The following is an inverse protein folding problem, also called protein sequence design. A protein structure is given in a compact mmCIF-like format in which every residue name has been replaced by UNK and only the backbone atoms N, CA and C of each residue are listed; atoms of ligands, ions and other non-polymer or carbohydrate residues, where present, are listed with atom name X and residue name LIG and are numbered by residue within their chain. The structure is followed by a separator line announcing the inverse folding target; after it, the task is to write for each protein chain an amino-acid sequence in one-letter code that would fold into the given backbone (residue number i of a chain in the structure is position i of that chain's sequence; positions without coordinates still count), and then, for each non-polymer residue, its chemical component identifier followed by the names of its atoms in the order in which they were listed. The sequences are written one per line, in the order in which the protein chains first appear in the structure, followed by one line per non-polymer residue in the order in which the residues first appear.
data_IF_853629247802
#
_entry.id   IF_853629247802
#
_cell.length_a   1.000
_cell.length_b   1.000
_cell.length_c   1.000
_cell.angle_alpha   90.00
_cell.angle_beta   90.00
_cell.angle_gamma   90.00
#
_symmetry.space_group_name_H-M   'P 1'
#
loop_
_entity.id
_entity.type
_entity.pdbx_description
1 polymer ?
#
# COMPACT_ATOMS: atom_id res chain seq x y z
N UNK A 1 35.28 -45.47 41.68
CA UNK A 1 34.87 -44.22 42.79
C UNK A 1 34.76 -43.00 41.38
N UNK A 2 33.72 -42.86 40.66
CA UNK A 2 32.58 -41.96 40.92
C UNK A 2 33.23 -40.67 40.04
N UNK A 3 32.89 -40.37 38.75
CA UNK A 3 31.48 -39.55 38.35
C UNK A 3 31.84 -38.49 39.00
N UNK A 4 31.73 -37.48 38.54
CA UNK A 4 30.80 -35.83 38.26
C UNK A 4 30.89 -35.35 37.02
N UNK A 5 29.80 -35.26 36.14
CA UNK A 5 29.45 -33.76 35.20
C UNK A 5 28.55 -33.59 36.02
N UNK A 6 28.72 -32.12 36.27
CA UNK A 6 27.91 -31.11 35.08
C UNK A 6 27.95 -30.04 34.41
N UNK A 7 28.27 -29.59 33.86
CA UNK A 7 26.48 -28.91 33.51
C UNK A 7 26.56 -27.83 31.92
N UNK A 8 25.41 -27.70 31.42
CA UNK A 8 25.11 -27.16 30.32
C UNK A 8 24.83 -26.07 30.26
N UNK A 9 25.18 -24.70 30.52
CA UNK A 9 24.46 -23.64 30.49
C UNK A 9 24.04 -23.06 28.97
N UNK A 10 23.16 -22.38 28.19
CA UNK A 10 22.96 -22.35 26.89
C UNK A 10 24.07 -21.38 26.74
N UNK A 11 25.04 -20.57 26.30
CA UNK A 11 25.48 -19.33 25.91
C UNK A 11 24.51 -18.87 24.79
N UNK A 12 23.39 -18.24 24.56
CA UNK A 12 22.89 -17.06 23.75
C UNK A 12 23.96 -16.23 22.76
N UNK A 13 24.44 -17.48 21.97
CA UNK A 13 24.96 -16.14 20.70
C UNK A 13 23.81 -15.54 19.81
N UNK A 14 23.96 -14.04 20.49
CA UNK A 14 24.05 -12.89 19.93
C UNK A 14 24.68 -12.89 18.43
N UNK A 15 24.05 -13.02 17.45
CA UNK A 15 25.51 -13.06 15.94
C UNK A 15 25.78 -11.26 15.75
N UNK A 16 26.56 -10.81 16.57
CA UNK A 16 27.11 -9.82 16.02
C UNK A 16 28.21 -10.28 14.95
N UNK A 17 27.39 -9.31 13.81
CA UNK A 17 27.81 -9.27 12.17
C UNK A 17 28.49 -7.64 11.96
N UNK A 18 29.26 -8.01 11.27
CA UNK A 18 30.59 -6.60 10.61
C UNK A 18 30.03 -5.68 9.67
N UNK A 19 30.48 -4.50 9.75
CA UNK A 19 30.37 -3.46 9.18
C UNK A 19 31.24 -3.13 7.91
N UNK A 20 31.17 -4.32 7.02
CA UNK A 20 31.16 -3.86 5.41
C UNK A 20 30.47 -4.56 5.03
N UNK A 21 29.39 -5.65 5.29
CA UNK A 21 28.33 -5.67 4.49
C UNK A 21 27.37 -5.00 4.55
N UNK A 22 26.95 -4.31 5.47
CA UNK A 22 26.21 -3.48 5.94
C UNK A 22 25.40 -2.73 4.70
N UNK A 23 26.66 -1.97 3.71
CA UNK A 23 26.96 -1.11 3.06
C UNK A 23 26.34 -1.82 1.85
N UNK A 24 26.33 -3.02 1.23
CA UNK A 24 25.94 -3.54 0.38
C UNK A 24 24.74 -3.88 0.87
N UNK A 25 24.12 -4.47 2.04
CA UNK A 25 22.89 -4.76 2.38
C UNK A 25 22.14 -3.67 1.85
N UNK A 26 22.50 -2.83 2.45
CA UNK A 26 21.58 -1.22 1.90
C UNK A 26 21.78 -0.68 0.70
N UNK A 27 22.75 -1.09 0.16
CA UNK A 27 22.70 -0.72 -1.75
C UNK A 27 21.84 -2.06 -2.14
N UNK A 28 21.92 -2.88 -1.73
CA UNK A 28 20.72 -3.92 -2.50
C UNK A 28 19.35 -3.97 -1.62
N UNK A 29 18.65 -3.51 -0.99
CA UNK A 29 17.84 -3.32 -0.22
C UNK A 29 16.84 -1.62 -1.26
N UNK A 30 17.93 -0.77 -0.77
CA UNK A 30 17.57 0.47 -2.06
C UNK A 30 17.60 -0.21 -3.39
N UNK A 31 18.40 -1.19 -3.62
CA UNK A 31 17.86 -1.35 -5.32
C UNK A 31 16.26 -2.19 -5.43
N UNK A 32 16.56 -3.07 -4.68
CA UNK A 32 14.70 -4.15 -4.57
C UNK A 32 13.90 -3.07 -4.01
N UNK A 33 14.10 -1.86 -3.45
CA UNK A 33 13.51 -0.79 -2.92
C UNK A 33 12.42 0.01 -4.47
N UNK A 34 13.37 0.20 -4.92
CA UNK A 34 13.68 1.22 -6.64
C UNK A 34 13.18 0.19 -7.66
N UNK A 35 13.36 -1.30 -7.79
CA UNK A 35 12.27 -2.44 -8.45
C UNK A 35 11.19 -1.82 -7.92
N UNK A 36 10.98 -2.27 -6.73
CA UNK A 36 9.40 -2.21 -6.72
C UNK A 36 8.51 -0.79 -6.83
N UNK A 37 9.36 0.41 -6.36
CA UNK A 37 8.97 1.72 -7.01
C UNK A 37 8.64 1.68 -8.47
N UNK A 38 9.48 0.71 -8.94
CA UNK A 38 9.44 0.86 -10.81
C UNK A 38 8.14 0.12 -11.38
N UNK A 39 7.87 -0.65 -10.40
CA UNK A 39 6.34 -2.18 -11.19
C UNK A 39 5.71 -1.06 -10.58
N UNK A 40 5.21 -0.33 -9.14
CA UNK A 40 4.49 0.53 -8.76
C UNK A 40 3.69 1.37 -9.85
N UNK A 41 5.01 2.36 -10.60
CA UNK A 41 5.21 3.13 -11.65
C UNK A 41 4.67 2.55 -13.20
N UNK A 42 4.50 1.02 -13.38
CA UNK A 42 3.81 0.46 -14.40
C UNK A 42 2.59 0.16 -13.70
N UNK A 43 1.96 -0.51 -13.11
CA UNK A 43 0.56 -0.18 -12.37
C UNK A 43 -0.08 1.29 -12.79
N UNK A 44 0.82 2.61 -11.91
CA UNK A 44 0.26 4.06 -11.74
C UNK A 44 -1.25 3.69 -13.53
N UNK A 45 -0.27 3.66 -14.45
CA UNK A 45 -1.13 4.15 -15.83
C UNK A 45 -2.67 3.28 -15.50
N UNK A 46 -2.30 1.81 -15.50
CA UNK A 46 -3.82 0.88 -15.28
C UNK A 46 -4.48 1.72 -14.45
N UNK A 47 -4.36 2.28 -13.49
CA UNK A 47 -5.07 2.75 -12.44
C UNK A 47 -5.76 3.96 -12.92
N UNK A 48 -5.08 4.67 -13.70
CA UNK A 48 -5.10 6.26 -14.27
C UNK A 48 -6.87 5.75 -15.28
N UNK A 49 -6.15 4.47 -16.34
CA UNK A 49 -7.12 4.35 -17.33
C UNK A 49 -8.43 3.80 -16.42
N UNK A 50 -8.50 3.01 -15.46
CA UNK A 50 -9.49 2.37 -15.22
C UNK A 50 -10.33 3.63 -14.65
N UNK A 51 -9.85 4.42 -13.98
CA UNK A 51 -10.47 5.25 -13.27
C UNK A 51 -10.87 6.10 -14.45
N UNK A 52 -10.23 6.33 -15.22
CA UNK A 52 -11.08 7.55 -16.67
C UNK A 52 -11.85 6.42 -17.32
N UNK A 53 -12.09 5.51 -17.06
CA UNK A 53 -13.15 4.48 -17.85
C UNK A 53 -14.43 4.68 -16.68
N UNK A 54 -14.20 5.08 -15.23
CA UNK A 54 -14.78 4.83 -14.41
C UNK A 54 -15.97 6.15 -14.54
N UNK A 55 -14.70 7.22 -15.12
CA UNK A 55 -15.40 8.96 -14.86
C UNK A 55 -16.28 8.88 -15.76
N UNK A 56 -15.79 8.19 -17.23
CA UNK A 56 -16.27 8.31 -18.77
C UNK A 56 -17.92 7.61 -18.46
N UNK A 57 -17.99 6.41 -17.71
CA UNK A 57 -19.45 5.65 -17.58
C UNK A 57 -19.78 6.51 -16.90
N UNK A 58 -19.74 7.02 -15.80
CA UNK A 58 -20.54 8.42 -14.89
C UNK A 58 -20.93 8.96 -15.57
N UNK A 59 -19.76 9.75 -16.80
CA UNK A 59 -20.80 11.16 -17.33
C UNK A 59 -21.64 10.57 -18.74
N UNK A 60 -21.22 9.60 -19.46
CA UNK A 60 -21.93 8.44 -19.61
C UNK A 60 -23.26 8.14 -19.40
N UNK A 61 -23.63 7.87 -17.89
CA UNK A 61 -25.03 7.75 -17.07
C UNK A 61 -26.06 9.03 -17.07
N UNK A 62 -24.86 9.88 -16.45
CA UNK A 62 -25.45 11.25 -16.32
C UNK A 62 -26.12 12.05 -18.08
N UNK A 63 -25.19 11.79 -18.54
CA UNK A 63 -25.90 11.93 -19.80
C UNK A 63 -27.05 11.04 -20.58
N UNK A 64 -27.64 9.84 -20.24
CA UNK A 64 -28.38 9.40 -20.17
C UNK A 64 -29.82 9.44 -19.10
N UNK A 65 -29.48 9.85 -18.34
CA UNK A 65 -30.87 9.86 -17.26
C UNK A 65 -32.06 10.50 -17.23
N UNK A 66 -31.77 11.81 -18.73
CA UNK A 66 -33.10 12.01 -19.47
C UNK A 66 -33.70 11.20 -20.27
N UNK A 67 -33.25 9.47 -20.60
CA UNK A 67 -33.45 9.13 -21.70
C UNK A 67 -34.09 7.47 -21.11
N UNK A 68 -35.55 7.81 -20.80
CA UNK A 68 -35.84 6.07 -20.12
C UNK A 68 -35.56 5.38 -20.40
N UNK A 69 -35.38 4.97 -21.89
CA UNK A 69 -36.04 4.08 -23.00
C UNK A 69 -34.02 3.18 -22.96
N UNK A 70 -33.19 4.58 -22.89
CA UNK A 70 -31.47 3.86 -23.26
C UNK A 70 -31.08 3.48 -21.70
N UNK A 71 -32.03 3.84 -20.63
CA UNK A 71 -31.02 4.16 -19.38
C UNK A 71 -31.35 2.20 -18.53
N UNK A 72 -32.62 1.82 -18.99
CA UNK A 72 -33.20 0.29 -19.09
C UNK A 72 -32.30 -0.72 -19.40
N UNK A 73 -31.94 -0.37 -20.84
CA UNK A 73 -30.83 -1.15 -21.13
C UNK A 73 -29.09 -0.58 -20.60
N UNK A 74 -28.86 0.01 -20.76
CA UNK A 74 -27.77 0.13 -20.04
C UNK A 74 -27.56 0.07 -18.65
N UNK A 75 -28.37 0.26 -18.08
CA UNK A 75 -27.62 -0.10 -16.28
C UNK A 75 -27.30 -1.24 -16.43
N UNK A 76 -27.66 -2.61 -16.69
CA UNK A 76 -27.36 -3.72 -16.26
C UNK A 76 -25.92 -4.05 -17.27
N UNK A 77 -25.62 -3.33 -18.29
CA UNK A 77 -24.30 -3.19 -18.57
C UNK A 77 -23.27 -2.46 -17.82
N UNK A 78 -23.83 -1.51 -17.55
CA UNK A 78 -23.05 -0.95 -16.71
C UNK A 78 -22.90 -1.26 -15.36
N UNK A 79 -23.63 -2.16 -14.75
CA UNK A 79 -23.63 -2.65 -13.15
C UNK A 79 -22.28 -3.69 -13.63
N UNK A 80 -22.55 -4.48 -14.81
CA UNK A 80 -21.47 -5.48 -15.63
C UNK A 80 -20.03 -5.02 -15.40
N UNK A 81 -20.12 -3.85 -16.34
CA UNK A 81 -18.30 -3.29 -16.24
C UNK A 81 -18.01 -3.06 -15.14
N UNK A 82 -19.13 -2.52 -14.48
CA UNK A 82 -18.46 -1.19 -12.66
C UNK A 82 -17.82 -2.34 -11.51
N UNK A 83 -18.31 -3.30 -11.94
CA UNK A 83 -18.06 -5.03 -10.56
C UNK A 83 -16.82 -5.25 -10.96
N UNK A 84 -16.35 -5.55 -11.91
CA UNK A 84 -14.63 -6.09 -12.66
C UNK A 84 -13.68 -4.69 -12.38
N UNK A 85 -14.33 -3.78 -12.81
CA UNK A 85 -13.02 -2.42 -12.72
C UNK A 85 -13.26 -1.96 -11.35
N UNK A 86 -14.35 -2.22 -10.44
CA UNK A 86 -14.20 -2.10 -9.03
C UNK A 86 -13.39 -2.73 -8.00
N UNK A 87 -13.12 -4.39 -8.41
CA UNK A 87 -12.34 -5.38 -8.38
C UNK A 87 -11.14 -5.05 -8.48
N UNK A 88 -10.69 -4.90 -9.81
CA UNK A 88 -9.39 -4.48 -10.14
C UNK A 88 -8.66 -3.09 -9.63
N UNK A 89 -9.27 -2.07 -9.26
CA UNK A 89 -9.20 -0.70 -8.53
C UNK A 89 -8.86 -1.32 -6.62
N UNK A 90 -9.66 -1.95 -6.21
CA UNK A 90 -9.58 -2.55 -5.20
C UNK A 90 -8.03 -3.83 -4.80
N UNK A 91 -7.68 -4.43 -5.60
CA UNK A 91 -6.91 -5.22 -5.79
C UNK A 91 -5.56 -4.45 -6.17
N UNK A 92 -5.70 -3.45 -7.22
CA UNK A 92 -4.75 -2.93 -7.15
C UNK A 92 -4.08 -1.73 -6.10
N UNK A 93 -5.13 -1.11 -5.60
CA UNK A 93 -5.56 -0.23 -4.47
C UNK A 93 -4.50 -1.35 -3.05
N UNK A 94 -4.75 -2.35 -3.09
CA UNK A 94 -4.05 -3.32 -1.83
C UNK A 94 -2.78 -3.40 -2.48
N UNK A 95 -3.10 -4.10 -3.62
CA UNK A 95 -1.09 -3.81 -4.02
C UNK A 95 -0.33 -3.08 -4.10
N UNK A 96 -0.35 -1.64 -3.95
CA UNK A 96 0.35 -0.42 -3.64
C UNK A 96 0.41 -0.25 -2.75
N UNK A 97 -0.54 -0.53 -1.41
CA UNK A 97 -0.89 -0.22 0.05
C UNK A 97 0.49 -1.54 0.55
N UNK A 98 0.37 -2.57 0.01
CA UNK A 98 1.08 -3.72 0.39
C UNK A 98 3.00 -3.31 -0.18
N UNK A 99 2.82 -2.82 -1.07
CA UNK A 99 4.28 -2.44 -1.44
C UNK A 99 4.96 -1.38 -0.77
N UNK A 100 3.91 -0.40 -0.57
CA UNK A 100 4.08 0.63 0.25
C UNK A 100 4.71 0.27 1.47
N UNK A 101 3.89 -0.44 2.04
CA UNK A 101 4.71 -1.00 3.30
C UNK A 101 5.82 -2.17 3.63
N UNK A 102 6.06 -2.68 2.33
CA UNK A 102 6.61 -2.96 2.45
C UNK A 102 8.55 -1.97 1.93
N UNK A 103 8.08 -1.30 1.40
CA UNK A 103 8.99 -0.23 0.79
C UNK A 103 9.51 0.22 2.63
N UNK A 104 8.53 1.06 3.19
CA UNK A 104 8.45 1.51 4.66
C UNK A 104 8.82 0.87 5.92
N UNK A 105 9.01 -0.52 5.31
CA UNK A 105 9.23 -1.45 6.65
C UNK A 105 10.90 -1.39 5.76
N UNK A 106 11.48 -2.12 4.98
CA UNK A 106 12.89 -2.26 4.53
C UNK A 106 13.61 -0.66 4.52
N UNK A 107 13.35 0.34 4.45
CA UNK A 107 13.44 1.93 4.69
C UNK A 107 14.06 2.20 6.18
N UNK A 108 12.48 1.71 7.04
CA UNK A 108 13.00 1.59 8.66
C UNK A 108 13.96 0.81 9.07
N UNK A 109 13.82 -0.48 8.68
CA UNK A 109 15.03 -1.24 8.66
C UNK A 109 16.36 -1.09 8.68
N UNK A 110 16.84 -0.38 7.79
CA UNK A 110 17.97 0.45 7.26
C UNK A 110 18.31 1.41 8.13
N UNK A 111 17.05 2.06 8.87
CA UNK A 111 18.04 3.53 9.62
C UNK A 111 17.01 4.76 8.70
N UNK A 112 16.50 4.82 7.76
CA UNK A 112 16.23 5.93 6.75
C UNK A 112 14.45 6.17 7.20
N UNK A 113 14.65 5.93 8.88
CA UNK A 113 13.01 6.17 8.72
C UNK A 113 12.71 7.67 8.84
N UNK A 114 13.69 8.19 8.70
CA UNK A 114 13.43 9.92 8.70
C UNK A 114 13.49 10.21 6.92
N UNK A 115 13.85 9.51 6.25
CA UNK A 115 13.81 9.77 4.32
C UNK A 115 12.11 9.44 4.41
N UNK A 116 11.70 8.32 4.84
CA UNK A 116 10.17 7.48 4.50
C UNK A 116 9.22 8.65 5.66
N UNK A 117 9.42 9.17 6.54
CA UNK A 117 8.83 10.05 7.23
C UNK A 117 8.53 11.18 6.44
N UNK A 118 9.91 12.14 5.63
CA UNK A 118 9.78 12.95 4.84
C UNK A 118 9.30 12.67 3.76
N UNK A 119 9.11 11.46 3.03
CA UNK A 119 8.56 11.32 1.83
C UNK A 119 7.16 10.77 1.72
N UNK A 120 6.12 10.34 3.44
CA UNK A 120 5.43 9.92 3.60
C UNK A 120 4.22 11.06 4.11
N UNK A 121 5.36 12.12 4.65
CA UNK A 121 4.78 13.51 4.74
C UNK A 121 4.93 14.27 4.22
N UNK A 122 5.95 13.72 3.01
CA UNK A 122 5.50 15.22 1.62
C UNK A 122 4.75 14.51 0.61
N UNK A 123 4.34 13.40 0.18
CA UNK A 123 3.53 12.90 -0.29
C UNK A 123 2.10 13.33 0.16
N UNK A 124 1.56 13.71 1.40
CA UNK A 124 0.54 14.25 1.83
C UNK A 124 -0.43 12.70 2.21
N UNK A 125 0.27 11.62 2.89
CA UNK A 125 -0.18 10.54 3.08
C UNK A 125 -1.15 10.86 4.41
N UNK A 126 -0.97 12.13 5.03
CA UNK A 126 -1.82 12.45 6.18
C UNK A 126 -2.85 13.26 5.61
N UNK A 127 -2.93 13.60 4.53
CA UNK A 127 -4.08 14.18 3.42
C UNK A 127 -4.51 13.08 3.41
N UNK A 128 -4.85 12.06 2.72
CA UNK A 128 -5.09 10.84 2.31
C UNK A 128 -5.76 10.03 3.62
N UNK A 129 -5.19 10.11 4.67
CA UNK A 129 -5.65 9.02 5.56
C UNK A 129 -6.56 9.95 6.48
N UNK A 130 -6.78 11.42 6.09
CA UNK A 130 -7.89 12.03 6.69
C UNK A 130 -8.80 12.16 6.06
N UNK A 131 -8.68 12.14 4.75
CA UNK A 131 -9.80 12.42 3.14
C UNK A 131 -10.32 11.29 3.39
N UNK A 132 -9.79 9.77 3.47
CA UNK A 132 -10.44 8.24 3.61
C UNK A 132 -11.20 8.35 5.03
N UNK A 133 -11.20 9.23 5.99
CA UNK A 133 -11.92 9.26 7.29
C UNK A 133 -11.72 8.75 8.30
N UNK A 134 -10.56 8.52 8.58
CA UNK A 134 -9.71 8.32 9.55
C UNK A 134 -10.34 9.40 10.66
N UNK A 135 -9.85 10.67 10.30
CA UNK A 135 -10.76 11.81 10.70
C UNK A 135 -11.98 11.47 11.56
N UNK A 136 -13.24 10.99 10.72
CA UNK A 136 -14.29 10.94 11.10
C UNK A 136 -14.60 9.85 11.76
N UNK A 137 -13.85 8.91 11.99
CA UNK A 137 -13.93 7.03 12.05
C UNK A 137 -13.71 7.28 14.13
N UNK A 138 -12.35 8.07 13.99
CA UNK A 138 -11.81 8.49 15.40
C UNK A 138 -12.37 9.05 15.97
N UNK A 139 -13.22 10.60 14.93
CA UNK A 139 -14.01 11.35 15.85
C UNK A 139 -15.28 10.82 16.54
N UNK A 140 -16.26 9.41 15.51
CA UNK A 140 -16.52 8.65 16.48
C UNK A 140 -16.56 7.87 17.31
N UNK A 141 -15.48 7.59 17.17
CA UNK A 141 -15.08 6.75 18.49
C UNK A 141 -14.59 7.17 19.44
N UNK A 142 -13.83 8.47 19.54
CA UNK A 142 -13.56 8.89 20.43
C UNK A 142 -14.19 9.98 20.92
N UNK A 143 -15.70 10.16 20.84
CA UNK A 143 -16.80 10.57 21.54
C UNK A 143 -16.26 11.44 22.62
N UNK A 144 -15.94 12.68 22.24
CA UNK A 144 -16.25 13.83 23.30
C UNK A 144 -16.91 14.62 23.87
N UNK A 145 -17.80 13.81 24.83
CA UNK A 145 -18.76 14.70 25.53
C UNK A 145 -18.04 16.47 25.62
#
# INVERSE_FOLDING_TARGET
MTDVQPTNAPKTETPTGSGSDADKDKKLAVQITVALQQCLDKIKPICDLITNVTVTINNAKKKIENMPHAKKELNPLWGLLSEPLAQILAAVGLLLSGVLGLVGRLLNGLGLGGLVDNLLSGLGLKSVLNGLGAGSLTSALTGKK
#
